data_IF_893876152470
#
_entry.id   IF_893876152470
#
_cell.length_a   1.000
_cell.length_b   1.000
_cell.length_c   1.000
_cell.angle_alpha   90.00
_cell.angle_beta   90.00
_cell.angle_gamma   90.00
#
_symmetry.space_group_name_H-M   'P 1'
#
loop_
_entity.id
_entity.type
_entity.pdbx_description
1 polymer ?
#
# COMPACT_ATOMS: atom_id res chain seq x y z
N UNK A 1 64.62 16.08 14.26
CA UNK A 1 63.72 14.78 15.73
C UNK A 1 62.23 15.26 14.93
N UNK A 2 62.08 14.45 13.94
CA UNK A 2 60.61 14.21 13.76
C UNK A 2 60.21 12.78 13.82
N UNK A 3 59.16 12.61 14.78
CA UNK A 3 58.66 11.64 14.79
C UNK A 3 57.51 11.57 13.64
N UNK A 4 57.45 10.51 13.43
CA UNK A 4 56.53 9.60 12.32
C UNK A 4 55.23 9.20 13.34
N UNK A 5 54.31 9.40 13.37
CA UNK A 5 53.54 8.62 14.62
C UNK A 5 52.66 7.35 13.46
N UNK A 6 53.30 5.84 14.26
CA UNK A 6 52.78 4.70 13.33
C UNK A 6 50.98 5.09 13.39
N UNK A 7 50.51 4.51 12.21
CA UNK A 7 49.48 4.31 11.55
C UNK A 7 49.25 2.73 12.09
N UNK A 8 48.24 2.41 12.99
CA UNK A 8 48.31 1.39 13.11
C UNK A 8 47.50 -0.08 12.27
N UNK A 9 47.85 -0.91 11.39
CA UNK A 9 46.69 -1.10 10.15
C UNK A 9 46.17 -2.47 10.55
N UNK A 10 46.73 -3.08 12.16
CA UNK A 10 45.44 -3.59 12.43
C UNK A 10 44.06 -3.91 12.88
N UNK A 11 43.78 -2.55 13.58
CA UNK A 11 42.54 -2.02 13.40
C UNK A 11 41.59 -2.27 12.87
N UNK A 12 41.80 -1.79 11.45
CA UNK A 12 40.67 -1.83 10.06
C UNK A 12 40.68 -2.97 9.83
N UNK A 13 41.50 -4.47 10.32
CA UNK A 13 41.04 -5.89 9.96
C UNK A 13 39.63 -6.81 10.64
N UNK A 14 40.37 -5.96 12.24
CA UNK A 14 39.13 -6.55 13.25
C UNK A 14 38.08 -5.98 13.07
N UNK A 15 37.90 -4.30 12.87
CA UNK A 15 36.41 -3.92 12.64
C UNK A 15 35.63 -4.54 10.96
N UNK A 16 36.71 -4.68 10.19
CA UNK A 16 36.07 -5.71 8.97
C UNK A 16 35.69 -6.64 8.99
N UNK A 17 36.00 -7.79 9.73
CA UNK A 17 36.08 -8.59 10.43
C UNK A 17 34.61 -8.63 11.06
N UNK A 18 34.19 -7.81 12.36
CA UNK A 18 32.93 -7.35 13.10
C UNK A 18 32.02 -7.14 12.11
N UNK A 19 31.98 -6.15 11.08
CA UNK A 19 31.29 -5.65 9.96
C UNK A 19 30.58 -6.74 9.12
N UNK A 20 31.95 -7.84 8.88
CA UNK A 20 31.59 -9.42 8.03
C UNK A 20 30.70 -9.93 8.76
N UNK A 21 30.63 -10.38 10.22
CA UNK A 21 30.37 -11.32 11.26
C UNK A 21 28.57 -10.55 11.51
N UNK A 22 28.37 -9.43 11.57
CA UNK A 22 27.38 -8.56 11.74
C UNK A 22 26.09 -8.88 11.06
N UNK A 23 27.01 -8.27 9.40
CA UNK A 23 25.89 -8.92 8.11
C UNK A 23 25.49 -10.39 8.07
N UNK A 24 26.59 -10.89 8.42
CA UNK A 24 26.05 -12.73 8.23
C UNK A 24 25.25 -13.38 8.78
N UNK A 25 24.87 -12.65 10.19
CA UNK A 25 24.49 -12.87 11.34
C UNK A 25 23.06 -11.91 10.87
N UNK A 26 22.81 -11.09 10.54
CA UNK A 26 21.91 -10.40 9.79
C UNK A 26 21.09 -11.58 9.02
N UNK A 27 21.71 -11.43 7.71
CA UNK A 27 20.98 -12.54 6.47
C UNK A 27 20.71 -13.83 7.30
N UNK A 28 21.09 -14.44 8.37
CA UNK A 28 20.56 -15.79 9.03
C UNK A 28 19.82 -15.49 9.78
N UNK A 29 19.25 -14.15 10.64
CA UNK A 29 17.98 -14.08 11.08
C UNK A 29 17.08 -13.51 10.09
N UNK A 30 17.48 -12.66 8.93
CA UNK A 30 16.33 -12.59 8.23
C UNK A 30 15.58 -13.61 7.37
N UNK A 31 16.52 -14.46 7.25
CA UNK A 31 16.23 -16.06 6.61
C UNK A 31 15.52 -16.41 7.73
N UNK A 32 16.02 -16.66 8.34
CA UNK A 32 15.13 -17.68 9.84
C UNK A 32 13.64 -17.02 9.82
N UNK A 33 13.73 -15.92 10.08
CA UNK A 33 12.39 -15.05 10.14
C UNK A 33 11.28 -15.12 9.08
N UNK A 34 11.67 -15.23 8.10
CA UNK A 34 10.84 -15.03 6.43
C UNK A 34 10.98 -16.64 5.95
N UNK A 35 11.56 -17.70 6.58
CA UNK A 35 11.55 -18.88 5.66
C UNK A 35 10.61 -19.55 4.95
N UNK A 36 9.26 -19.30 5.83
CA UNK A 36 7.87 -19.49 5.53
C UNK A 36 7.74 -18.67 4.45
N UNK A 37 8.56 -17.66 4.18
CA UNK A 37 8.10 -16.63 2.68
C UNK A 37 8.34 -17.41 1.47
N UNK A 38 7.62 -17.44 0.26
CA UNK A 38 8.25 -17.53 -1.20
C UNK A 38 9.09 -16.79 -1.19
N UNK A 39 10.46 -17.65 -2.45
CA UNK A 39 11.65 -16.84 -2.11
C UNK A 39 12.05 -15.67 -3.71
N UNK A 40 10.76 -16.12 -4.65
CA UNK A 40 10.42 -16.41 -6.20
C UNK A 40 9.13 -15.49 -6.48
N UNK A 41 8.95 -14.77 -7.37
CA UNK A 41 7.85 -14.02 -8.02
C UNK A 41 7.18 -14.88 -8.47
N UNK A 42 7.13 -16.07 -8.65
CA UNK A 42 5.68 -17.09 -9.37
C UNK A 42 5.57 -17.60 -8.29
N UNK A 43 6.09 -18.09 -7.35
CA UNK A 43 5.13 -18.74 -5.90
C UNK A 43 4.80 -17.10 -4.91
N UNK A 44 5.75 -16.54 -4.92
CA UNK A 44 5.10 -14.97 -4.69
C UNK A 44 3.44 -14.96 -4.76
N UNK A 45 3.62 -14.84 -6.43
CA UNK A 45 1.91 -14.38 -6.67
C UNK A 45 0.88 -15.50 -6.26
N UNK A 46 0.84 -16.46 -6.25
CA UNK A 46 -0.27 -16.81 -5.97
C UNK A 46 -0.23 -16.84 -4.04
N UNK A 47 0.86 -17.31 -3.61
CA UNK A 47 0.48 -16.78 -2.38
C UNK A 47 -0.43 -15.67 -1.85
N UNK A 48 0.16 -14.44 -2.75
CA UNK A 48 -0.28 -12.89 -2.15
C UNK A 48 -1.66 -12.92 -2.29
N UNK A 49 -2.26 -13.95 -3.53
CA UNK A 49 -3.95 -13.74 -3.29
C UNK A 49 -4.52 -14.95 -2.68
N UNK A 50 -4.29 -15.60 -2.15
CA UNK A 50 -4.26 -15.77 -1.04
C UNK A 50 -4.33 -15.33 0.69
N UNK A 51 -2.91 -14.35 0.19
CA UNK A 51 -3.27 -13.28 1.86
C UNK A 51 -4.23 -11.95 1.75
N UNK A 52 -4.32 -11.56 -0.07
CA UNK A 52 -5.55 -10.72 -0.32
C UNK A 52 -6.77 -11.21 0.27
N UNK A 53 -7.31 -12.54 -0.15
CA UNK A 53 -8.37 -13.41 0.23
C UNK A 53 -8.50 -13.06 1.94
N UNK A 54 -7.79 -13.56 2.59
CA UNK A 54 -7.64 -13.37 4.07
C UNK A 54 -7.63 -12.06 4.64
N UNK A 55 -7.22 -11.29 4.17
CA UNK A 55 -6.89 -9.61 4.43
C UNK A 55 -8.41 -9.45 4.30
N UNK A 56 -9.37 -9.93 3.15
CA UNK A 56 -10.43 -8.97 2.96
C UNK A 56 -11.50 -9.74 3.70
N UNK A 57 -11.44 -10.95 4.04
CA UNK A 57 -12.30 -11.68 4.81
C UNK A 57 -11.72 -10.82 6.85
N UNK A 58 -10.95 -10.67 6.70
CA UNK A 58 -10.02 -9.67 8.22
C UNK A 58 -10.82 -8.13 8.27
N UNK A 59 -10.82 -7.77 6.81
CA UNK A 59 -11.54 -6.16 7.05
C UNK A 59 -13.19 -6.44 7.21
N UNK A 60 -13.64 -6.81 6.54
CA UNK A 60 -15.54 -7.67 5.96
C UNK A 60 -15.64 -7.70 7.82
N UNK A 61 -14.88 -8.60 8.78
CA UNK A 61 -14.96 -9.15 9.87
C UNK A 61 -14.57 -8.13 10.98
N UNK A 62 -13.99 -7.03 10.69
CA UNK A 62 -13.47 -5.83 11.52
C UNK A 62 -12.40 -6.00 12.18
N UNK A 63 -11.66 -7.30 11.77
CA UNK A 63 -10.56 -7.40 12.88
C UNK A 63 -9.40 -7.05 12.73
N UNK A 64 -9.01 -6.37 13.26
CA UNK A 64 -7.90 -5.11 12.93
C UNK A 64 -6.56 -5.86 13.58
N UNK A 65 -6.55 -7.55 14.11
CA UNK A 65 -4.69 -7.77 14.63
C UNK A 65 -5.05 -8.39 13.11
N UNK A 66 -5.21 -9.06 12.89
CA UNK A 66 -5.60 -9.95 11.54
C UNK A 66 -5.09 -9.63 9.92
N UNK A 67 -6.28 -7.85 9.96
CA UNK A 67 -5.66 -7.10 8.97
C UNK A 67 -3.98 -6.73 8.77
N UNK A 68 -3.60 -6.44 10.11
CA UNK A 68 -2.14 -6.21 10.58
C UNK A 68 -1.55 -6.97 9.85
N UNK A 69 -1.81 -8.29 10.53
CA UNK A 69 -0.93 -9.48 9.95
C UNK A 69 -0.73 -9.63 8.83
N UNK A 70 -1.73 -9.34 8.44
CA UNK A 70 -1.83 -9.59 6.57
C UNK A 70 -0.93 -8.46 5.57
N UNK A 71 -1.33 -7.33 6.40
CA UNK A 71 -0.70 -6.38 5.66
C UNK A 71 1.38 -6.39 5.75
N UNK A 72 1.74 -6.79 7.55
CA UNK A 72 2.79 -6.99 7.93
C UNK A 72 3.83 -8.13 6.89
N UNK A 73 2.88 -9.24 6.92
CA UNK A 73 3.05 -10.60 5.99
C UNK A 73 3.26 -10.03 4.49
N UNK A 74 2.86 -9.95 4.15
CA UNK A 74 2.75 -8.57 2.66
C UNK A 74 4.13 -7.80 2.32
N UNK A 75 4.40 -7.19 3.19
CA UNK A 75 5.47 -6.12 3.36
C UNK A 75 6.68 -6.90 3.70
N UNK A 76 6.52 -7.98 3.97
CA UNK A 76 7.97 -9.20 4.30
C UNK A 76 8.10 -9.79 3.74
N UNK A 77 7.29 -10.38 2.63
CA UNK A 77 6.95 -10.93 1.39
C UNK A 77 7.66 -9.96 0.43
N UNK A 78 7.54 -9.07 0.05
CA UNK A 78 7.94 -8.00 -1.25
C UNK A 78 9.47 -7.77 -0.53
N UNK A 79 9.72 -7.32 1.07
CA UNK A 79 11.16 -7.58 1.73
C UNK A 79 12.00 -8.71 1.09
N UNK A 80 11.33 -9.73 1.57
CA UNK A 80 12.22 -11.11 0.55
C UNK A 80 12.22 -11.11 -0.49
N UNK A 81 11.70 -10.74 -1.62
CA UNK A 81 12.49 -10.99 -2.83
C UNK A 81 12.82 -9.49 -3.01
N UNK A 82 12.85 -8.42 -2.22
CA UNK A 82 14.38 -7.61 -2.64
C UNK A 82 15.64 -7.99 -2.18
N UNK A 83 15.68 -8.93 -1.94
CA UNK A 83 16.79 -9.74 -1.02
C UNK A 83 16.66 -8.59 0.42
N UNK A 84 15.73 -9.04 1.30
CA UNK A 84 15.85 -8.06 2.04
C UNK A 84 16.69 -6.29 2.37
N UNK A 85 16.53 -5.85 0.92
CA UNK A 85 16.91 -4.39 1.26
C UNK A 85 15.48 -3.55 0.57
N UNK A 86 15.53 -2.50 1.66
CA UNK A 86 14.14 -1.32 1.67
C UNK A 86 14.25 -0.73 -0.39
N UNK A 87 13.18 -0.43 0.17
CA UNK A 87 12.58 -0.22 -1.42
C UNK A 87 11.67 -0.74 -2.54
N UNK A 88 11.22 -1.71 -2.02
CA UNK A 88 9.68 -2.52 -2.11
C UNK A 88 9.14 -1.77 -3.38
N UNK A 89 9.07 -0.15 -3.25
CA UNK A 89 7.69 0.35 -3.97
C UNK A 89 9.13 1.15 -4.65
N UNK A 90 10.20 0.91 -4.87
CA UNK A 90 11.37 2.35 -5.73
C UNK A 90 11.22 2.64 -6.61
N UNK A 91 10.84 1.38 -7.57
CA UNK A 91 10.54 1.73 -9.03
C UNK A 91 9.08 0.56 -9.85
N UNK A 92 8.64 0.66 -10.77
CA UNK A 92 8.11 -0.13 -11.48
C UNK A 92 8.56 -1.82 -11.59
N UNK A 93 8.97 -2.26 -11.32
CA UNK A 93 9.78 -3.24 -11.81
C UNK A 93 10.28 -3.72 -9.52
N UNK A 94 10.20 -2.50 -8.98
CA UNK A 94 10.19 -3.19 -7.14
C UNK A 94 9.29 -4.41 -7.03
N UNK A 95 9.53 -4.95 -6.54
CA UNK A 95 8.97 -6.33 -6.07
C UNK A 95 7.28 -6.07 -5.70
N UNK A 96 6.87 -5.03 -4.31
CA UNK A 96 6.04 -4.56 -4.56
C UNK A 96 5.10 -4.11 -5.38
N UNK A 97 5.63 -3.31 -6.10
CA UNK A 97 5.13 -3.03 -7.60
C UNK A 97 4.67 -4.00 -8.44
N UNK A 98 5.18 -5.05 -8.61
CA UNK A 98 4.87 -5.73 -9.15
C UNK A 98 3.80 -6.85 -8.92
N UNK A 99 3.89 -7.45 -7.46
CA UNK A 99 3.26 -7.72 -6.79
C UNK A 99 1.56 -6.94 -7.00
N UNK A 100 1.53 -5.74 -6.78
CA UNK A 100 0.23 -4.87 -6.81
C UNK A 100 -0.03 -5.24 -8.05
N UNK A 101 0.73 -4.87 -8.96
CA UNK A 101 0.14 -5.02 -10.50
C UNK A 101 -0.12 -6.20 -10.83
N UNK A 102 0.42 -7.37 -10.35
CA UNK A 102 0.26 -8.80 -11.27
C UNK A 102 -1.01 -9.35 -10.45
N UNK A 103 -1.47 -8.79 -9.36
CA UNK A 103 -2.71 -8.75 -8.39
C UNK A 103 -3.56 -7.89 -8.29
N UNK A 104 -3.72 -6.98 -9.22
CA UNK A 104 -5.16 -6.29 -9.33
C UNK A 104 -6.06 -6.58 -10.02
N UNK A 105 -7.36 -6.06 -9.23
CA UNK A 105 -8.75 -6.15 -9.89
C UNK A 105 -8.28 -6.42 -11.35
N UNK A 106 -9.30 -6.52 -12.63
CA UNK A 106 -9.63 -6.13 -13.84
C UNK A 106 -10.09 -4.62 -13.46
N UNK A 107 -9.99 -3.79 -14.83
CA UNK A 107 -10.91 -2.42 -14.63
C UNK A 107 -12.43 -2.74 -14.65
N UNK A 108 -12.81 -1.77 -13.86
CA UNK A 108 -14.42 -1.57 -13.81
C UNK A 108 -15.04 -3.00 -12.98
N UNK A 109 -14.13 -3.93 -12.54
CA UNK A 109 -14.39 -4.91 -11.52
C UNK A 109 -13.89 -4.81 -9.64
N UNK A 110 -15.18 -4.57 -8.87
CA UNK A 110 -15.09 -4.29 -7.62
C UNK A 110 -13.85 -5.53 -6.73
N UNK A 111 -12.65 -4.56 -6.53
CA UNK A 111 -11.59 -5.30 -5.84
C UNK A 111 -11.87 -6.09 -4.36
N UNK A 112 -11.39 -6.89 -3.93
CA UNK A 112 -11.39 -7.16 -2.62
C UNK A 112 -10.69 -5.98 -2.22
N UNK A 113 -10.83 -6.23 -0.40
CA UNK A 113 -10.16 -5.24 0.51
C UNK A 113 -8.46 -5.90 -0.03
N UNK A 114 -7.62 -4.87 0.07
CA UNK A 114 -6.04 -5.00 0.19
C UNK A 114 -5.53 -5.56 -1.75
N UNK A 115 -6.71 -5.02 -2.53
CA UNK A 115 -6.39 -5.85 -4.31
C UNK A 115 -6.49 -4.00 -4.72
N UNK A 116 -5.41 -3.51 -5.14
CA UNK A 116 -5.28 -3.01 -6.09
C UNK A 116 -6.49 -2.52 -7.24
N UNK A 117 -7.17 -1.41 -7.77
CA UNK A 117 -8.33 -1.86 -8.62
C UNK A 117 -9.14 -0.26 -8.95
N UNK A 118 -9.76 -0.40 -9.94
CA UNK A 118 -10.19 0.55 -10.16
C UNK A 118 -11.97 0.55 -11.13
N UNK A 119 -13.07 1.10 -9.97
CA UNK A 119 -14.35 0.82 -10.73
C UNK A 119 -15.16 2.38 -10.52
N UNK A 120 -16.48 2.07 -11.30
CA UNK A 120 -17.31 3.09 -10.94
C UNK A 120 -17.92 2.80 -9.60
N UNK A 121 -17.98 4.67 -9.04
CA UNK A 121 -18.92 3.89 -8.16
C UNK A 121 -19.83 5.54 -8.21
N UNK A 122 -21.39 5.15 -8.27
CA UNK A 122 -22.72 6.04 -8.39
C UNK A 122 -22.85 6.45 -6.89
N UNK A 123 -22.75 7.58 -7.08
CA UNK A 123 -23.03 8.79 -5.75
C UNK A 123 -23.97 8.81 -5.90
N UNK A 124 -24.94 9.69 -5.10
CA UNK A 124 -26.29 10.62 -5.08
C UNK A 124 -25.90 11.96 -6.25
N UNK A 125 -24.66 12.07 -6.17
CA UNK A 125 -24.43 13.93 -6.34
C UNK A 125 -23.89 13.50 -7.61
N UNK A 126 -23.25 12.22 -8.11
CA UNK A 126 -21.87 12.19 -9.30
C UNK A 126 -22.08 10.87 -9.18
N UNK A 127 -21.08 10.66 -10.39
CA UNK A 127 -20.59 9.10 -10.91
C UNK A 127 -18.98 9.66 -10.70
N UNK A 128 -18.36 8.67 -10.22
CA UNK A 128 -16.75 8.83 -9.82
C UNK A 128 -16.18 7.40 -9.99
N UNK A 129 -14.85 7.86 -10.84
CA UNK A 129 -13.96 6.68 -10.67
C UNK A 129 -13.09 6.29 -9.71
N UNK A 130 -13.66 5.35 -8.74
CA UNK A 130 -12.43 5.07 -8.04
C UNK A 130 -11.52 4.58 -8.55
N UNK A 131 -9.80 4.99 -7.91
CA UNK A 131 -8.98 3.83 -7.62
C UNK A 131 -8.54 3.94 -6.60
N UNK A 132 -8.40 2.29 -5.94
CA UNK A 132 -8.67 1.27 -4.95
C UNK A 132 -6.88 1.56 -4.20
N UNK A 133 -6.58 1.89 -3.34
CA UNK A 133 -5.02 1.00 -3.31
C UNK A 133 -5.01 -0.22 -2.39
N UNK A 134 -4.03 -0.84 -2.82
CA UNK A 134 -3.97 -2.61 -1.82
C UNK A 134 -3.17 -2.37 -1.01
N UNK A 135 -2.28 -3.67 -0.99
CA UNK A 135 -1.54 -3.84 0.50
C UNK A 135 -0.20 -3.17 0.79
N UNK A 136 0.07 -2.57 -0.59
CA UNK A 136 1.31 -2.25 -0.72
C UNK A 136 1.08 -0.30 -0.69
N UNK A 137 -0.53 0.34 -1.05
CA UNK A 137 -0.44 1.16 -0.70
C UNK A 137 0.10 1.94 0.66
N UNK A 138 0.15 3.43 0.66
CA UNK A 138 0.81 4.18 1.07
C UNK A 138 0.17 4.06 2.83
N UNK A 139 -1.00 4.03 3.20
CA UNK A 139 -1.54 4.09 4.04
C UNK A 139 -1.99 2.61 4.60
N UNK A 140 -1.65 1.45 3.60
CA UNK A 140 -1.23 0.42 4.27
C UNK A 140 -0.82 -0.37 5.52
N UNK A 141 0.49 -0.17 5.94
CA UNK A 141 1.08 -0.46 6.85
C UNK A 141 0.33 0.59 8.07
N UNK A 142 0.38 1.56 8.35
CA UNK A 142 -0.13 2.31 9.67
C UNK A 142 -1.69 3.04 9.48
N UNK A 143 -2.82 2.53 8.59
CA UNK A 143 -4.15 3.01 8.76
C UNK A 143 -5.03 1.85 8.99
N UNK A 144 -5.99 2.21 9.49
CA UNK A 144 -6.85 1.09 9.48
C UNK A 144 -7.78 0.66 8.37
N UNK A 145 -8.03 1.44 7.52
CA UNK A 145 -8.51 1.76 6.30
C UNK A 145 -7.91 1.85 4.92
N UNK A 146 -7.65 1.53 4.00
CA UNK A 146 -6.78 1.91 2.79
C UNK A 146 -7.41 3.13 2.21
N UNK A 147 -6.44 3.34 1.75
CA UNK A 147 -6.92 5.14 1.01
C UNK A 147 -7.23 4.58 -0.75
N UNK A 148 -7.79 5.72 -0.99
CA UNK A 148 -8.26 5.63 -2.15
C UNK A 148 -8.29 7.13 -3.11
N UNK A 149 -8.31 7.08 -4.49
CA UNK A 149 -8.59 8.20 -4.71
C UNK A 149 -9.75 8.72 -5.39
N UNK A 150 -10.64 9.33 -6.54
CA UNK A 150 -11.70 9.62 -7.16
C UNK A 150 -11.72 10.51 -7.98
N UNK A 151 -11.52 10.01 -9.22
CA UNK A 151 -11.53 10.97 -10.30
C UNK A 151 -12.83 11.13 -11.03
N UNK A 152 -13.12 12.32 -11.77
CA UNK A 152 -14.23 12.50 -12.38
C UNK A 152 -14.25 11.72 -13.54
N UNK A 153 -15.75 11.76 -14.11
CA UNK A 153 -15.83 10.57 -15.32
C UNK A 153 -16.39 11.46 -16.44
N UNK A 154 -17.59 12.21 -15.73
CA UNK A 154 -18.13 13.34 -16.57
C UNK A 154 -16.90 14.86 -16.13
N UNK A 155 -16.25 15.26 -17.17
CA UNK A 155 -15.35 16.31 -16.82
C UNK A 155 -15.77 17.68 -17.46
N UNK A 156 -16.95 17.88 -17.70
CA UNK A 156 -17.86 18.89 -17.99
C UNK A 156 -19.05 18.90 -16.43
N UNK A 157 -19.01 18.14 -16.04
CA UNK A 157 -19.80 18.19 -14.65
C UNK A 157 -19.05 18.84 -13.43
N UNK A 158 -19.83 19.37 -12.43
CA UNK A 158 -19.32 19.65 -10.88
C UNK A 158 -18.75 17.74 -10.52
N UNK A 159 -17.48 18.34 -9.73
CA UNK A 159 -17.18 17.02 -9.13
C UNK A 159 -16.61 17.38 -7.98
N UNK A 160 -15.82 16.74 -6.83
CA UNK A 160 -15.22 16.83 -5.48
C UNK A 160 -14.15 17.93 -5.49
N UNK A 161 -13.50 18.01 -6.91
CA UNK A 161 -12.21 19.43 -6.60
C UNK A 161 -12.39 19.86 -7.86
N UNK A 162 -11.96 21.03 -7.80
CA UNK A 162 -11.77 21.71 -9.26
C UNK A 162 -10.41 21.01 -10.56
N UNK A 163 -9.92 20.11 -9.82
CA UNK A 163 -9.22 19.73 -10.83
C UNK A 163 -9.61 18.07 -11.44
N UNK A 164 -10.82 17.69 -10.72
CA UNK A 164 -11.01 16.38 -11.58
C UNK A 164 -10.86 15.28 -10.92
N UNK A 165 -10.02 15.82 -9.85
CA UNK A 165 -9.13 14.04 -9.18
C UNK A 165 -9.21 14.83 -7.08
N UNK A 166 -9.72 13.81 -6.50
CA UNK A 166 -9.33 13.68 -5.06
C UNK A 166 -8.67 12.85 -4.59
N UNK A 167 -8.07 13.10 -3.50
CA UNK A 167 -7.53 11.88 -2.91
C UNK A 167 -8.16 11.74 -1.65
N UNK A 168 -8.20 10.76 -1.25
CA UNK A 168 -8.74 10.18 0.40
C UNK A 168 -7.56 9.26 0.68
N UNK A 169 -6.96 9.82 1.60
CA UNK A 169 -6.05 9.45 2.85
C UNK A 169 -6.00 9.55 4.27
N UNK A 170 -6.24 8.37 5.19
CA UNK A 170 -5.72 8.73 6.66
C UNK A 170 -7.20 8.70 6.92
N UNK A 171 -8.05 8.15 6.56
CA UNK A 171 -9.46 8.08 6.86
C UNK A 171 -9.86 7.51 8.12
N UNK A 172 -9.96 8.15 9.09
CA UNK A 172 -9.72 8.30 10.74
C UNK A 172 -11.01 7.20 10.92
N UNK A 173 -11.06 6.82 12.41
CA UNK A 173 -11.86 5.84 13.12
C UNK A 173 -10.81 4.28 13.37
N UNK A 174 -11.61 3.63 13.73
CA UNK A 174 -11.48 2.10 14.17
C UNK A 174 -12.12 1.69 12.83
N UNK A 175 -11.71 -0.07 12.33
CA UNK A 175 -11.97 -0.56 11.69
C UNK A 175 -13.28 -1.30 11.87
N UNK A 176 -14.73 -0.63 11.25
CA UNK A 176 -16.18 -1.37 11.42
C UNK A 176 -16.34 -2.43 10.76
N UNK A 177 -17.16 -3.64 10.90
CA UNK A 177 -17.34 -4.87 10.10
C UNK A 177 -18.49 -3.93 8.96
N UNK A 178 -18.50 -5.10 8.12
CA UNK A 178 -19.64 -5.29 6.95
C UNK A 178 -19.38 -4.46 5.97
N UNK A 179 -18.31 -3.38 6.05
CA UNK A 179 -17.78 -2.51 5.37
C UNK A 179 -17.56 -2.50 3.95
N UNK A 180 -18.12 -3.19 2.43
CA UNK A 180 -17.15 -3.41 1.43
C UNK A 180 -16.13 -2.53 0.80
N UNK A 181 -15.48 -2.57 -0.01
CA UNK A 181 -14.54 -1.22 -1.03
C UNK A 181 -15.93 -0.25 -1.38
N UNK A 182 -16.81 -0.78 -1.86
CA UNK A 182 -17.40 -0.18 -2.20
C UNK A 182 -18.29 1.38 -1.50
N UNK A 183 -19.09 -0.06 -0.65
CA UNK A 183 -19.90 0.50 0.53
C UNK A 183 -19.21 2.00 1.81
N UNK A 184 -17.52 2.07 1.33
CA UNK A 184 -16.85 2.67 2.65
C UNK A 184 -16.30 4.05 1.49
N UNK A 185 -16.23 3.48 0.31
CA UNK A 185 -16.07 4.50 -0.63
C UNK A 185 -16.90 5.53 -0.89
N UNK A 186 -18.13 5.21 -1.14
CA UNK A 186 -19.29 5.74 -0.85
C UNK A 186 -20.07 6.39 0.46
N UNK A 187 -19.73 5.76 1.67
CA UNK A 187 -19.85 6.52 2.89
C UNK A 187 -18.81 7.76 3.01
N UNK A 188 -17.54 7.55 2.35
CA UNK A 188 -16.57 8.56 2.31
C UNK A 188 -16.57 10.01 1.87
N UNK A 189 -17.38 9.59 0.68
CA UNK A 189 -17.35 10.20 -0.82
C UNK A 189 -18.53 10.86 0.05
N UNK A 190 -19.66 10.78 0.54
CA UNK A 190 -21.43 11.42 0.52
C UNK A 190 -20.93 12.12 2.19
N UNK A 191 -19.75 11.80 3.18
CA UNK A 191 -19.24 12.61 4.52
C UNK A 191 -18.56 13.87 4.10
N UNK A 192 -17.65 13.49 2.75
CA UNK A 192 -16.95 14.27 2.36
C UNK A 192 -17.97 15.98 1.49
N UNK A 193 -18.58 15.30 1.11
CA UNK A 193 -19.84 16.12 0.23
C UNK A 193 -20.68 17.44 1.17
N UNK A 194 -21.15 16.13 2.53
CA UNK A 194 -22.02 16.81 3.37
C UNK A 194 -20.90 17.77 4.15
N UNK A 195 -20.19 17.76 4.32
CA UNK A 195 -19.25 17.95 5.41
C UNK A 195 -18.48 19.23 5.01
N UNK A 196 -17.26 18.68 4.20
CA UNK A 196 -16.20 19.18 3.62
C UNK A 196 -16.77 20.52 2.58
N UNK A 197 -17.77 19.93 1.39
CA UNK A 197 -18.32 20.91 0.63
C UNK A 197 -19.65 21.14 0.85
N UNK A 198 -20.35 21.21 2.02
CA UNK A 198 -21.36 21.60 2.48
C UNK A 198 -23.18 21.08 1.40
N UNK A 199 -22.43 19.72 0.87
CA UNK A 199 -23.22 19.72 -0.09
C UNK A 199 -23.78 20.37 -1.50
N UNK A 200 -22.25 20.58 -2.13
CA UNK A 200 -22.21 21.30 -3.31
C UNK A 200 -20.96 20.89 -4.72
N UNK A 201 -21.07 20.77 -4.84
CA UNK A 201 -20.18 20.01 -5.77
C UNK A 201 -19.72 21.31 -6.69
N UNK A 202 -18.02 21.30 -6.83
CA UNK A 202 -17.56 22.13 -7.55
C UNK A 202 -17.40 21.95 -9.04
N UNK A 203 -17.10 23.62 -9.60
CA UNK A 203 -17.16 22.92 -11.17
C UNK A 203 -15.28 22.25 -11.52
N UNK A 204 -15.48 21.57 -12.55
CA UNK A 204 -13.91 21.38 -12.56
C UNK A 204 -13.26 22.40 -13.97
N UNK A 205 -12.26 23.46 -12.76
CA UNK A 205 -11.66 24.44 -14.41
C UNK A 205 -11.14 23.94 -16.03
N UNK A 206 -11.27 24.84 -16.32
CA UNK A 206 -11.25 24.61 -17.51
C UNK A 206 -10.05 23.98 -18.39
N UNK A 207 -8.88 24.23 -17.40
CA UNK A 207 -7.53 23.61 -18.02
C UNK A 207 -7.48 22.22 -17.54
N UNK A 208 -8.61 21.47 -16.81
CA UNK A 208 -8.45 20.12 -16.25
C UNK A 208 -9.86 19.38 -17.33
N UNK A 209 -10.28 19.75 -18.07
CA UNK A 209 -11.45 19.40 -18.98
C UNK A 209 -10.75 18.60 -20.28
#
# INVERSE_FOLDING_TARGET
MSRIKDIVPAQLGFDALLSTGDTQNEARRQEREHAHLPGIMEEALPFLRTLIERHHAAMLAGNTQAVRSARNEAHALAFKLNNYKPGILATEDSPGCVLGRLTRAPDGVLPLWGQEGSFILECRATRVRIEMEGLFGIGAGSMAWLGFSAHAVDRDRPFLSQTGYRSFLGVGGGLASGHTPESFCGAIVEAYVARELKGRLREIASQYR
#
